data_IF_630590398521
#
_entry.id   IF_630590398521
#
_cell.length_a   1.000
_cell.length_b   1.000
_cell.length_c   1.000
_cell.angle_alpha   90.00
_cell.angle_beta   90.00
_cell.angle_gamma   90.00
#
_symmetry.space_group_name_H-M   'P 1'
#
loop_
_entity.id
_entity.type
_entity.pdbx_description
1 polymer ?
#
# COMPACT_ATOMS: atom_id res chain seq x y z
N UNK A 1 10.63 32.19 -34.94
CA UNK A 1 9.97 31.17 -34.69
C UNK A 1 9.85 31.12 -32.92
N UNK A 2 9.19 30.65 -32.10
CA UNK A 2 8.99 30.60 -30.98
C UNK A 2 9.41 28.99 -30.70
N UNK A 3 10.22 28.46 -29.77
CA UNK A 3 10.49 27.12 -29.26
C UNK A 3 9.59 26.10 -28.74
N UNK A 4 9.22 25.09 -29.06
CA UNK A 4 8.19 24.09 -28.40
C UNK A 4 8.00 24.60 -26.88
N UNK A 5 8.88 24.88 -26.41
CA UNK A 5 8.42 24.64 -24.68
C UNK A 5 8.38 26.34 -24.58
N UNK A 6 8.84 27.19 -25.29
CA UNK A 6 8.48 28.69 -25.12
C UNK A 6 7.21 28.73 -25.73
N UNK A 7 6.69 28.22 -26.74
CA UNK A 7 4.96 27.88 -26.86
C UNK A 7 4.04 27.30 -26.10
N UNK A 8 4.54 26.28 -25.52
CA UNK A 8 3.28 25.88 -25.07
C UNK A 8 3.18 26.42 -23.90
N UNK A 9 4.29 27.47 -23.24
CA UNK A 9 3.97 28.35 -22.41
C UNK A 9 3.17 29.84 -22.47
N UNK A 10 2.64 29.49 -23.97
CA UNK A 10 1.52 30.98 -24.13
C UNK A 10 0.54 30.35 -25.15
N UNK A 11 0.28 28.98 -25.77
CA UNK A 11 -0.98 28.57 -26.15
C UNK A 11 -1.21 27.84 -24.99
N UNK A 12 -2.23 28.47 -23.93
CA UNK A 12 -3.24 27.40 -22.97
C UNK A 12 -3.75 26.77 -23.77
N UNK A 13 -3.74 25.59 -23.89
CA UNK A 13 -4.61 24.20 -25.12
C UNK A 13 -5.70 23.81 -23.87
N UNK A 14 -6.87 24.18 -23.89
CA UNK A 14 -8.10 23.73 -23.33
C UNK A 14 -7.33 21.91 -23.11
N UNK A 15 -7.78 21.82 -22.36
CA UNK A 15 -7.96 20.05 -22.03
C UNK A 15 -8.69 19.40 -23.19
N UNK A 16 -8.74 18.33 -23.90
CA UNK A 16 -9.28 17.88 -24.45
C UNK A 16 -10.38 16.45 -23.69
N UNK A 17 -9.77 15.97 -22.26
CA UNK A 17 -10.20 14.96 -21.54
C UNK A 17 -11.39 15.95 -20.78
N UNK A 18 -12.90 14.94 -21.13
CA UNK A 18 -13.91 15.34 -20.41
C UNK A 18 -14.91 16.56 -21.06
N UNK A 19 -14.52 16.38 -22.67
CA UNK A 19 -15.30 17.40 -23.44
C UNK A 19 -15.98 16.56 -24.25
N UNK A 20 -17.92 17.30 -24.56
CA UNK A 20 -18.75 16.75 -24.91
C UNK A 20 -18.54 16.08 -26.60
N UNK A 21 -17.28 16.58 -27.34
CA UNK A 21 -16.96 16.32 -28.31
C UNK A 21 -15.51 15.46 -28.76
N UNK A 22 -14.54 15.05 -27.65
CA UNK A 22 -13.53 14.65 -27.17
C UNK A 22 -13.15 13.42 -28.06
N UNK A 23 -14.11 12.60 -28.53
CA UNK A 23 -14.35 11.83 -29.51
C UNK A 23 -14.95 12.01 -31.31
N UNK A 24 -14.66 13.22 -31.40
CA UNK A 24 -15.02 13.56 -32.37
C UNK A 24 -13.73 14.37 -33.28
N UNK A 25 -12.29 13.82 -32.29
CA UNK A 25 -11.35 14.49 -33.49
C UNK A 25 -10.65 13.88 -33.28
N UNK A 26 -9.66 13.54 -34.35
CA UNK A 26 -8.41 12.69 -34.40
C UNK A 26 -7.58 12.76 -33.14
N UNK A 27 -7.72 11.40 -32.42
CA UNK A 27 -6.26 11.64 -31.45
C UNK A 27 -4.94 11.95 -31.61
N UNK A 28 -4.03 12.21 -30.85
CA UNK A 28 -2.95 12.89 -30.52
C UNK A 28 -2.66 12.44 -29.96
N UNK A 29 -1.45 11.60 -29.96
CA UNK A 29 -0.40 11.16 -28.65
C UNK A 29 0.11 12.06 -27.88
N UNK A 30 0.95 12.96 -28.48
CA UNK A 30 1.35 14.09 -27.58
C UNK A 30 0.18 15.55 -26.61
N UNK A 31 -0.58 15.05 -26.90
CA UNK A 31 -2.02 15.92 -26.29
C UNK A 31 -2.54 14.91 -25.66
N UNK A 32 -3.18 14.09 -25.82
CA UNK A 32 -3.29 12.79 -25.01
C UNK A 32 -3.07 12.44 -23.96
N UNK A 33 -1.81 11.29 -24.40
CA UNK A 33 -1.33 10.59 -23.19
C UNK A 33 0.52 11.47 -22.92
N UNK A 34 0.41 12.76 -23.41
CA UNK A 34 1.69 13.13 -22.64
C UNK A 34 1.26 14.62 -21.70
N UNK A 35 0.77 15.43 -22.74
CA UNK A 35 0.03 16.62 -21.79
C UNK A 35 -1.05 16.18 -20.88
N UNK A 36 -1.34 15.14 -20.66
CA UNK A 36 -2.82 14.40 -20.25
C UNK A 36 -2.45 12.69 -20.13
N UNK A 37 -3.65 12.36 -19.54
CA UNK A 37 -3.54 11.14 -18.97
C UNK A 37 -4.24 10.58 -19.93
N UNK A 38 -3.81 9.22 -20.47
CA UNK A 38 -4.63 8.59 -21.51
C UNK A 38 -5.06 6.94 -21.23
N UNK A 39 -6.16 6.19 -21.83
CA UNK A 39 -6.28 5.30 -21.42
C UNK A 39 -5.64 4.40 -22.38
N UNK A 40 -5.77 2.87 -22.39
CA UNK A 40 -4.60 1.67 -23.58
C UNK A 40 -5.34 2.01 -25.15
N UNK A 41 -7.19 2.38 -24.80
CA UNK A 41 -8.13 2.32 -25.80
C UNK A 41 -7.75 3.59 -26.48
N UNK A 42 -7.58 4.66 -25.63
CA UNK A 42 -6.95 6.17 -26.37
C UNK A 42 -5.70 5.63 -27.36
N UNK A 43 -4.76 5.26 -26.70
CA UNK A 43 -3.37 5.30 -27.14
C UNK A 43 -3.69 4.40 -28.76
N UNK A 44 -4.51 3.17 -28.64
CA UNK A 44 -4.43 2.39 -29.56
C UNK A 44 -5.75 3.04 -30.69
N UNK A 45 -5.85 4.13 -30.46
CA UNK A 45 -6.67 4.48 -31.59
C UNK A 45 -6.07 5.69 -31.88
N UNK A 46 -5.04 6.21 -31.47
CA UNK A 46 -4.07 6.68 -32.06
C UNK A 46 -2.77 6.05 -32.80
N UNK A 47 -2.36 5.04 -32.70
CA UNK A 47 -1.26 4.14 -33.48
C UNK A 47 -2.02 3.55 -34.51
N UNK A 48 -3.15 3.01 -34.25
CA UNK A 48 -4.12 1.95 -35.14
C UNK A 48 -3.43 0.52 -34.94
N UNK A 49 -2.59 0.27 -34.32
CA UNK A 49 -1.78 -1.00 -34.17
C UNK A 49 -1.14 -1.57 -33.19
N UNK A 50 -1.63 -2.75 -32.47
CA UNK A 50 -1.72 -3.43 -31.18
C UNK A 50 -0.07 -3.65 -31.00
N UNK A 51 0.74 -3.97 -31.33
CA UNK A 51 2.33 -4.28 -31.07
C UNK A 51 2.58 -2.62 -31.47
N UNK A 52 2.74 -1.40 -31.57
CA UNK A 52 3.31 -0.45 -31.59
C UNK A 52 2.67 0.13 -30.36
N UNK A 53 1.37 0.09 -29.83
CA UNK A 53 -0.06 0.38 -28.64
C UNK A 53 0.93 -0.24 -27.35
N UNK A 54 1.07 -1.66 -27.29
CA UNK A 54 2.34 -2.43 -26.53
C UNK A 54 3.18 -1.82 -26.15
N UNK A 55 4.42 -1.73 -27.21
CA UNK A 55 4.90 -1.09 -27.46
C UNK A 55 5.39 0.15 -26.35
N UNK A 56 3.94 1.30 -26.77
CA UNK A 56 4.43 2.60 -26.30
C UNK A 56 4.32 2.20 -24.75
N UNK A 57 3.11 1.43 -24.33
CA UNK A 57 2.48 0.88 -23.37
C UNK A 57 3.32 0.70 -22.10
N UNK A 58 4.13 -0.26 -22.43
CA UNK A 58 4.94 -0.56 -21.67
C UNK A 58 6.49 0.30 -21.43
N UNK A 59 6.55 1.34 -21.72
CA UNK A 59 7.43 2.45 -21.04
C UNK A 59 6.62 3.51 -20.75
N UNK A 60 5.06 3.51 -20.70
CA UNK A 60 4.19 4.96 -20.57
C UNK A 60 4.37 5.04 -18.89
N UNK A 61 3.73 6.33 -18.61
CA UNK A 61 3.69 6.58 -17.28
C UNK A 61 3.39 7.35 -17.33
N UNK A 62 1.86 7.52 -16.23
CA UNK A 62 1.10 8.43 -16.17
C UNK A 62 0.78 9.41 -15.51
N UNK A 63 1.93 9.42 -14.31
CA UNK A 63 2.45 10.25 -12.69
C UNK A 63 3.31 9.47 -11.80
N UNK A 64 3.58 10.33 -10.83
CA UNK A 64 4.28 9.37 -10.03
C UNK A 64 3.35 9.52 -8.70
N UNK A 65 2.89 7.89 -8.49
CA UNK A 65 1.60 8.21 -7.74
C UNK A 65 1.98 7.87 -6.38
N UNK A 66 3.44 7.63 -6.02
CA UNK A 66 4.37 7.68 -4.55
C UNK A 66 4.31 9.05 -4.40
N UNK A 67 4.76 10.19 -5.23
CA UNK A 67 4.83 11.89 -5.00
C UNK A 67 3.96 12.53 -3.48
N UNK A 68 2.86 11.07 -2.86
CA UNK A 68 2.28 11.62 -1.64
C UNK A 68 3.23 10.88 -0.87
N UNK A 69 3.94 10.08 -0.98
CA UNK A 69 4.26 9.27 0.11
C UNK A 69 3.18 8.38 0.81
N UNK A 70 2.25 7.43 0.29
CA UNK A 70 0.77 7.05 0.58
C UNK A 70 1.47 5.72 1.52
N UNK A 71 2.63 5.41 1.62
CA UNK A 71 2.82 4.07 2.46
C UNK A 71 3.05 4.22 3.64
N UNK A 72 2.40 4.18 4.92
CA UNK A 72 2.71 4.41 6.10
C UNK A 72 3.85 3.48 6.83
N UNK A 73 4.29 3.65 8.22
CA UNK A 73 4.90 2.90 8.55
C UNK A 73 6.60 2.53 7.92
N UNK A 74 6.80 3.42 7.54
CA UNK A 74 7.98 2.82 6.59
C UNK A 74 8.25 1.77 5.15
N UNK A 75 6.73 1.37 4.91
CA UNK A 75 6.24 0.96 3.47
C UNK A 75 7.07 1.59 2.30
N UNK A 76 7.60 0.71 0.98
CA UNK A 76 8.16 1.49 0.18
C UNK A 76 7.08 0.94 -0.80
N UNK A 77 7.08 2.63 -1.50
CA UNK A 77 6.34 2.90 -2.24
C UNK A 77 7.03 2.94 -3.93
N UNK A 78 6.14 1.82 -4.38
CA UNK A 78 6.33 1.39 -6.20
C UNK A 78 4.93 2.12 -7.18
N UNK A 79 5.79 2.61 -8.17
CA UNK A 79 5.18 4.07 -8.85
C UNK A 79 4.02 2.81 -10.01
N UNK A 80 2.92 2.97 -10.45
CA UNK A 80 2.46 2.23 -11.70
C UNK A 80 1.41 2.77 -11.91
N UNK A 81 0.30 2.24 -13.54
CA UNK A 81 -0.40 2.89 -14.00
C UNK A 81 -1.51 3.31 -13.43
N UNK A 82 -2.01 4.70 -13.23
CA UNK A 82 -2.99 4.79 -12.65
C UNK A 82 -3.55 4.49 -11.34
N UNK A 83 -2.05 4.02 -10.17
CA UNK A 83 -2.41 3.02 -9.02
C UNK A 83 -0.96 2.90 -8.63
N UNK A 84 -0.76 2.53 -7.03
CA UNK A 84 0.62 2.05 -6.95
C UNK A 84 0.81 0.73 -5.25
N UNK A 85 1.77 0.28 -5.22
CA UNK A 85 1.81 -0.42 -4.67
C UNK A 85 2.61 -0.33 -3.65
N UNK A 86 2.32 -0.37 -2.06
CA UNK A 86 3.27 -0.63 -1.05
C UNK A 86 3.66 -1.72 -0.35
N UNK A 87 5.26 -1.73 -0.57
CA UNK A 87 5.56 -3.08 -0.29
C UNK A 87 5.68 -2.68 1.81
N UNK A 88 5.07 -3.32 2.12
CA UNK A 88 5.22 -3.01 3.87
C UNK A 88 6.21 -3.36 4.92
N UNK A 89 6.78 -3.51 5.52
CA UNK A 89 7.51 -3.65 6.06
C UNK A 89 7.19 -4.94 7.25
N UNK A 90 7.88 -5.94 7.74
CA UNK A 90 7.62 -7.28 8.56
C UNK A 90 6.61 -6.66 10.08
N UNK A 91 5.80 -7.08 10.20
CA UNK A 91 4.60 -6.90 11.43
C UNK A 91 3.20 -5.75 10.85
N UNK A 92 3.61 -5.13 9.21
CA UNK A 92 2.01 -4.61 8.80
C UNK A 92 1.74 -5.06 7.65
N UNK A 93 0.45 -4.48 7.20
CA UNK A 93 0.06 -5.32 6.16
C UNK A 93 -1.33 -4.06 5.88
N UNK A 94 -2.36 -4.26 4.95
CA UNK A 94 -2.87 -3.15 4.37
C UNK A 94 -2.38 -2.41 2.96
N UNK A 95 -3.23 -1.86 2.37
CA UNK A 95 -3.13 -0.96 0.58
C UNK A 95 -1.92 0.31 0.96
N UNK A 96 -1.70 0.54 2.50
CA UNK A 96 -1.31 1.62 2.68
C UNK A 96 -0.33 0.84 3.62
N UNK A 97 0.23 -0.13 4.25
CA UNK A 97 0.64 -0.48 5.57
C UNK A 97 0.36 0.38 6.66
N UNK A 98 -0.99 0.24 6.66
CA UNK A 98 -1.46 0.97 7.95
C UNK A 98 -2.52 0.53 9.04
N UNK A 99 -2.33 -1.30 8.75
CA UNK A 99 -2.69 -2.22 9.38
C UNK A 99 -1.46 -2.93 10.36
N UNK A 100 -1.65 -3.25 11.75
CA UNK A 100 -0.98 -4.43 12.40
C UNK A 100 -0.91 -6.04 11.23
N UNK A 101 0.05 -6.53 11.34
CA UNK A 101 0.04 -8.00 10.97
C UNK A 101 -0.02 -8.85 12.29
N UNK A 102 -0.80 -9.80 12.61
CA UNK A 102 -0.97 -10.20 13.96
C UNK A 102 0.00 -11.55 13.96
N UNK A 103 -0.27 -11.97 12.88
CA UNK A 103 0.52 -13.00 12.14
C UNK A 103 1.85 -13.09 12.59
N UNK A 104 2.69 -12.11 11.96
CA UNK A 104 4.26 -11.77 12.23
C UNK A 104 4.68 -11.35 13.83
N UNK A 105 3.75 -11.18 14.75
CA UNK A 105 4.12 -11.07 15.91
C UNK A 105 4.80 -12.40 16.52
N UNK A 106 5.35 -13.05 15.66
CA UNK A 106 5.01 -14.39 16.34
C UNK A 106 6.75 -15.02 16.34
N UNK A 107 7.60 -14.10 16.00
CA UNK A 107 8.66 -14.28 16.43
C UNK A 107 9.38 -13.80 17.85
N UNK A 108 8.85 -12.48 18.52
CA UNK A 108 9.22 -12.23 19.94
C UNK A 108 7.95 -12.50 21.35
N UNK A 109 6.63 -13.74 20.80
CA UNK A 109 6.12 -14.28 21.91
C UNK A 109 6.18 -16.00 21.22
N UNK A 110 7.04 -16.31 21.67
CA UNK A 110 7.21 -17.63 21.92
C UNK A 110 6.46 -18.28 22.99
N UNK A 111 5.84 -19.32 22.90
CA UNK A 111 5.07 -20.25 23.30
C UNK A 111 6.03 -20.88 24.38
N UNK A 112 6.43 -20.34 26.00
CA UNK A 112 7.37 -20.82 26.81
C UNK A 112 6.41 -21.87 27.83
N UNK A 113 6.81 -23.13 27.66
CA UNK A 113 6.31 -23.97 28.40
C UNK A 113 6.87 -24.19 29.86
N UNK A 114 6.41 -23.65 30.79
CA UNK A 114 6.79 -23.38 31.89
C UNK A 114 6.48 -24.72 32.92
N UNK A 115 7.22 -25.38 33.62
CA UNK A 115 7.00 -26.46 34.78
C UNK A 115 6.18 -25.78 36.41
N UNK A 116 5.33 -26.55 35.98
CA UNK A 116 5.03 -26.55 37.44
C UNK A 116 5.25 -26.76 38.42
N UNK A 117 5.51 -26.16 39.27
CA UNK A 117 6.01 -26.66 40.82
C UNK A 117 4.89 -27.12 41.60
N UNK A 118 3.87 -26.28 41.75
CA UNK A 118 2.63 -26.06 42.81
C UNK A 118 1.37 -26.25 42.04
N UNK A 119 0.20 -26.25 42.51
CA UNK A 119 -1.30 -26.19 42.12
C UNK A 119 -2.03 -25.94 43.28
N UNK A 120 -1.90 -24.94 43.78
CA UNK A 120 -2.78 -23.92 44.84
C UNK A 120 -4.30 -23.99 44.34
N UNK A 121 -5.78 -24.88 44.73
CA UNK A 121 -6.67 -24.73 44.86
C UNK A 121 -7.33 -24.20 45.77
N UNK A 122 -8.44 -23.54 45.76
CA UNK A 122 -8.87 -22.64 46.51
C UNK A 122 -10.98 -23.20 46.14
N UNK A 123 -11.09 -23.60 47.57
CA UNK A 123 -12.50 -24.38 47.22
C UNK A 123 -13.58 -23.16 48.37
N UNK A 124 -12.81 -22.04 48.52
CA UNK A 124 -13.61 -20.64 48.74
C UNK A 124 -13.06 -19.71 48.95
N UNK A 125 -13.45 -18.89 49.16
CA UNK A 125 -12.60 -17.47 48.73
C UNK A 125 -11.30 -17.53 49.89
N UNK A 126 -10.50 -16.83 49.44
CA UNK A 126 -9.19 -16.57 50.43
C UNK A 126 -8.88 -15.10 50.37
N UNK A 127 -8.65 -14.40 51.35
CA UNK A 127 -8.24 -13.06 51.34
C UNK A 127 -7.05 -12.44 50.88
N UNK A 128 -6.06 -13.33 51.48
CA UNK A 128 -4.71 -13.23 50.95
C UNK A 128 -3.78 -13.43 49.79
N UNK A 129 -5.29 -14.35 49.01
CA UNK A 129 -4.85 -14.46 47.36
C UNK A 129 -5.70 -13.52 46.01
N UNK A 130 -6.84 -13.10 47.21
CA UNK A 130 -7.68 -12.28 46.37
C UNK A 130 -8.78 -13.50 45.21
N UNK A 131 -8.43 -14.96 45.47
CA UNK A 131 -9.29 -15.99 44.49
C UNK A 131 -10.48 -16.06 44.80
N UNK A 132 -11.42 -16.07 43.84
CA UNK A 132 -12.72 -16.41 43.93
C UNK A 132 -12.53 -18.15 42.90
N UNK A 133 -12.32 -19.27 43.50
CA UNK A 133 -12.20 -20.18 42.58
C UNK A 133 -11.26 -20.30 41.82
N UNK A 134 -10.13 -19.63 41.69
CA UNK A 134 -9.02 -19.60 41.09
C UNK A 134 -7.68 -20.95 41.16
N UNK A 135 -7.32 -21.70 40.47
CA UNK A 135 -5.86 -22.29 40.70
C UNK A 135 -4.76 -21.46 40.63
N UNK A 136 -4.10 -21.14 41.61
CA UNK A 136 -2.97 -20.36 41.28
C UNK A 136 -1.74 -21.18 41.68
N UNK A 137 -1.04 -21.37 40.05
CA UNK A 137 0.28 -21.85 39.70
C UNK A 137 1.19 -21.46 40.23
N UNK A 138 2.39 -21.74 41.14
CA UNK A 138 3.40 -21.66 41.23
C UNK A 138 4.49 -22.34 40.49
N UNK A 139 5.20 -21.34 39.70
CA UNK A 139 6.34 -22.32 38.45
C UNK A 139 7.27 -22.20 38.91
N UNK A 140 8.60 -23.80 38.50
CA UNK A 140 9.45 -24.00 38.93
C UNK A 140 10.32 -22.83 38.87
N UNK A 141 10.26 -21.94 37.95
CA UNK A 141 11.09 -20.88 37.26
C UNK A 141 10.73 -19.64 36.73
N UNK A 142 10.77 -18.17 37.15
CA UNK A 142 10.33 -17.40 37.15
C UNK A 142 10.15 -17.12 35.77
N UNK A 143 9.03 -15.99 35.04
CA UNK A 143 9.20 -15.50 34.34
C UNK A 143 9.67 -14.42 33.90
N UNK A 144 10.90 -14.19 32.95
CA UNK A 144 11.52 -12.83 32.57
C UNK A 144 10.88 -12.38 31.53
N UNK A 145 10.25 -11.50 31.38
CA UNK A 145 9.67 -10.23 30.77
C UNK A 145 11.61 -9.21 30.20
N UNK A 146 11.65 -9.53 29.14
CA UNK A 146 12.54 -8.32 28.58
C UNK A 146 12.24 -7.14 28.38
N UNK A 147 12.06 -6.26 28.82
CA UNK A 147 11.51 -4.73 28.26
C UNK A 147 12.53 -4.11 27.50
#
# INVERSE_FOLDING_TARGET
FIDRERASKVLVRIRRANSFLEEMKKGNLERECMEETCSYEEAREVFEDNDRTNEFWNKYKDGDQCERNPCQNQGLCKDGLGEYTCTCLEGFEGKNCELWDRNTAREEGGEAAHEVEVVVKHNRFVKETYDYDIAVLRLKTPIAFRM
#
